data_IF_227759194677
#
_entry.id   IF_227759194677
#
_cell.length_a   1.000
_cell.length_b   1.000
_cell.length_c   1.000
_cell.angle_alpha   90.00
_cell.angle_beta   90.00
_cell.angle_gamma   90.00
#
_symmetry.space_group_name_H-M   'P 1'
#
loop_
_entity.id
_entity.type
_entity.pdbx_description
1 polymer ?
#
# COMPACT_ATOMS: atom_id res chain seq x y z
N UNK A 1 0.66 6.76 -31.05
CA UNK A 1 0.28 8.95 -30.92
C UNK A 1 -0.75 8.86 -31.86
N UNK A 2 -1.15 8.34 -32.41
CA UNK A 2 -2.58 8.81 -33.87
C UNK A 2 -3.61 8.82 -33.68
N UNK A 3 -3.81 8.14 -32.18
CA UNK A 3 -5.48 7.72 -31.69
C UNK A 3 -6.17 9.27 -31.03
N UNK A 4 -6.85 9.90 -31.82
CA UNK A 4 -7.65 11.15 -30.98
C UNK A 4 -9.02 10.90 -30.21
N UNK A 5 -7.94 10.33 -28.71
CA UNK A 5 -9.39 10.11 -28.12
C UNK A 5 -9.61 11.35 -26.80
N UNK A 6 -10.48 11.91 -26.26
CA UNK A 6 -10.67 12.12 -25.26
C UNK A 6 -10.38 11.87 -23.61
N UNK A 7 -10.59 11.38 -23.64
CA UNK A 7 -9.91 10.05 -22.23
C UNK A 7 -9.22 8.83 -22.32
N UNK A 8 -8.49 8.70 -22.01
CA UNK A 8 -7.54 7.38 -22.63
C UNK A 8 -7.18 7.19 -20.78
N UNK A 9 -7.79 5.14 -20.75
CA UNK A 9 -7.45 4.50 -19.57
C UNK A 9 -6.53 3.62 -19.60
N UNK A 10 -5.11 3.26 -19.03
CA UNK A 10 -4.34 2.41 -19.08
C UNK A 10 -4.51 1.41 -17.91
N UNK A 11 -4.80 0.71 -17.87
CA UNK A 11 -4.68 -0.58 -17.07
C UNK A 11 -4.06 -1.34 -17.15
N UNK A 12 -3.87 -2.14 -16.36
CA UNK A 12 -2.64 -3.49 -16.01
C UNK A 12 -2.18 -3.68 -14.88
N UNK A 13 -0.83 -5.04 -15.21
CA UNK A 13 -0.18 -5.41 -13.94
C UNK A 13 0.83 -4.01 -13.41
N UNK A 14 1.23 -4.34 -12.26
CA UNK A 14 2.27 -3.51 -11.40
C UNK A 14 3.49 -3.83 -12.35
N UNK A 15 4.53 -3.13 -12.69
CA UNK A 15 5.38 -3.00 -13.68
C UNK A 15 5.42 -3.26 -14.80
N UNK A 16 3.98 -2.61 -15.28
CA UNK A 16 3.97 -3.09 -16.92
C UNK A 16 4.36 -1.68 -17.78
N UNK A 17 5.27 -1.01 -17.20
CA UNK A 17 5.02 0.34 -17.87
C UNK A 17 4.47 1.79 -17.61
N UNK A 18 3.21 1.45 -17.10
CA UNK A 18 2.03 2.56 -17.80
C UNK A 18 2.21 3.87 -17.68
N UNK A 19 2.78 4.11 -15.95
CA UNK A 19 3.06 5.69 -16.02
C UNK A 19 4.48 6.29 -17.02
N UNK A 20 5.61 5.09 -17.28
CA UNK A 20 6.27 5.33 -18.01
C UNK A 20 6.21 5.97 -19.57
N UNK A 21 5.13 5.36 -20.29
CA UNK A 21 4.32 5.20 -21.56
C UNK A 21 3.41 6.85 -21.18
N UNK A 22 2.80 6.66 -20.49
CA UNK A 22 1.67 8.12 -19.84
C UNK A 22 2.02 9.00 -20.05
N UNK A 23 4.06 9.25 -19.41
CA UNK A 23 4.26 10.71 -19.39
C UNK A 23 4.19 11.28 -20.62
N UNK A 24 5.16 10.87 -21.76
CA UNK A 24 5.56 11.34 -22.92
C UNK A 24 4.13 11.13 -23.39
N UNK A 25 3.76 10.52 -23.21
CA UNK A 25 1.95 10.98 -24.59
C UNK A 25 1.31 11.95 -23.51
N UNK A 26 0.94 12.51 -22.57
CA UNK A 26 0.68 13.51 -21.82
C UNK A 26 1.07 15.07 -22.24
N UNK A 27 2.87 15.08 -22.23
CA UNK A 27 3.63 16.24 -22.58
C UNK A 27 3.34 16.23 -23.82
N UNK A 28 3.26 15.41 -25.25
CA UNK A 28 2.71 15.49 -26.67
C UNK A 28 1.57 16.05 -26.56
N UNK A 29 0.34 15.96 -26.01
CA UNK A 29 -0.91 16.03 -25.85
C UNK A 29 -0.85 17.53 -25.49
N UNK A 30 -0.44 18.16 -23.83
CA UNK A 30 -0.11 19.41 -23.58
C UNK A 30 0.68 20.09 -24.58
N UNK A 31 1.61 19.97 -25.34
CA UNK A 31 2.38 20.67 -26.53
C UNK A 31 1.45 21.03 -27.49
N UNK A 32 0.12 20.07 -28.30
CA UNK A 32 -0.42 19.81 -28.94
C UNK A 32 -1.41 21.00 -28.61
N UNK A 33 -1.87 20.83 -27.46
CA UNK A 33 -3.03 21.43 -26.98
C UNK A 33 -3.17 23.15 -27.26
N UNK A 34 -4.13 23.92 -27.24
CA UNK A 34 -4.26 25.42 -27.84
C UNK A 34 -4.19 26.00 -25.99
N UNK A 35 -4.97 25.33 -25.27
CA UNK A 35 -5.23 26.31 -24.12
C UNK A 35 -3.67 25.87 -23.34
N UNK A 36 -3.16 26.92 -22.37
CA UNK A 36 -2.19 27.50 -21.71
C UNK A 36 -1.91 26.27 -20.68
N UNK A 37 -2.98 25.87 -19.69
CA UNK A 37 -2.88 24.95 -18.36
C UNK A 37 -3.86 23.58 -18.66
N UNK A 38 -3.12 23.00 -17.70
CA UNK A 38 -3.22 21.70 -17.73
C UNK A 38 -2.79 21.40 -16.11
N UNK A 39 -3.57 19.89 -15.87
CA UNK A 39 -3.41 19.33 -14.77
C UNK A 39 -2.67 18.11 -14.94
N UNK A 40 -1.50 17.56 -13.53
CA UNK A 40 -1.10 15.82 -13.35
C UNK A 40 -1.41 15.94 -11.94
N UNK A 41 -2.16 14.91 -11.78
CA UNK A 41 -2.89 14.46 -10.20
C UNK A 41 -2.89 13.31 -9.98
N UNK A 42 -2.26 12.85 -8.50
CA UNK A 42 -2.12 11.84 -7.87
C UNK A 42 -2.02 12.00 -6.25
N UNK A 43 -2.04 10.64 -5.70
CA UNK A 43 -2.38 10.78 -4.46
C UNK A 43 -1.94 11.98 -3.95
N UNK A 44 -0.46 12.36 -3.17
CA UNK A 44 0.14 13.56 -2.68
C UNK A 44 1.22 13.61 -4.30
N UNK A 45 1.38 15.44 -3.39
CA UNK A 45 2.77 16.08 -4.05
C UNK A 45 3.83 15.04 -4.06
N UNK A 46 4.24 14.92 -2.82
CA UNK A 46 5.44 13.71 -3.10
C UNK A 46 6.07 12.44 -3.80
N UNK A 47 4.36 11.85 -3.66
CA UNK A 47 3.81 10.94 -4.64
C UNK A 47 4.26 10.91 -6.35
N UNK A 48 3.30 12.06 -6.52
CA UNK A 48 3.64 12.37 -8.34
C UNK A 48 5.13 13.10 -8.75
N UNK A 49 5.66 13.88 -7.45
CA UNK A 49 7.62 14.04 -7.68
C UNK A 49 8.42 12.45 -7.96
N UNK A 50 7.80 11.79 -7.05
CA UNK A 50 8.18 10.50 -6.90
C UNK A 50 8.38 8.94 -8.71
N UNK A 51 6.76 9.32 -9.01
CA UNK A 51 6.51 8.08 -9.48
C UNK A 51 6.48 9.25 -11.37
N UNK A 52 6.49 10.19 -11.59
CA UNK A 52 6.27 11.47 -12.58
C UNK A 52 7.30 12.27 -12.60
N UNK A 53 7.82 12.92 -11.50
CA UNK A 53 8.80 14.27 -12.07
C UNK A 53 10.30 13.51 -12.07
N UNK A 54 10.23 12.77 -11.38
CA UNK A 54 12.09 12.18 -10.76
C UNK A 54 12.53 11.29 -10.66
N UNK A 55 11.53 10.29 -11.13
CA UNK A 55 11.95 8.88 -11.39
C UNK A 55 13.00 8.86 -12.41
N UNK A 56 13.19 7.75 -12.90
CA UNK A 56 14.01 7.23 -14.36
C UNK A 56 12.84 7.22 -15.40
N UNK A 57 13.24 7.77 -16.39
CA UNK A 57 12.33 8.21 -17.68
C UNK A 57 11.32 8.51 -16.67
N UNK A 58 11.20 9.57 -16.03
CA UNK A 58 10.80 10.77 -15.51
C UNK A 58 10.45 11.79 -16.76
N UNK A 59 9.69 12.69 -15.91
CA UNK A 59 9.36 14.18 -16.51
C UNK A 59 10.77 14.61 -16.44
N UNK A 60 11.60 14.80 -15.69
CA UNK A 60 12.83 15.65 -16.08
C UNK A 60 14.17 15.07 -16.63
N UNK A 61 14.07 13.25 -16.26
CA UNK A 61 14.50 12.51 -17.31
C UNK A 61 14.54 12.35 -18.94
N UNK A 62 13.36 12.70 -19.18
CA UNK A 62 13.11 12.55 -20.46
C UNK A 62 13.38 13.83 -21.33
N UNK A 63 12.79 15.03 -20.48
CA UNK A 63 12.36 16.65 -21.20
C UNK A 63 13.69 17.46 -20.89
N UNK A 64 14.76 17.05 -19.75
CA UNK A 64 15.88 17.96 -19.40
C UNK A 64 15.17 18.51 -18.60
N UNK A 65 15.80 19.06 -17.77
CA UNK A 65 15.53 20.51 -16.69
C UNK A 65 15.88 21.88 -17.63
N UNK A 66 14.95 22.20 -17.43
CA UNK A 66 15.63 23.92 -18.12
C UNK A 66 17.02 24.89 -17.86
N UNK A 67 17.09 24.52 -16.38
CA UNK A 67 18.02 25.17 -16.02
C UNK A 67 19.93 24.64 -16.67
N UNK A 68 19.46 23.16 -17.19
CA UNK A 68 20.82 22.88 -18.24
C UNK A 68 20.32 22.72 -19.23
N UNK A 69 19.22 23.70 -20.14
CA UNK A 69 19.12 23.52 -21.65
C UNK A 69 17.87 23.09 -21.85
N UNK A 70 17.25 21.76 -20.78
CA UNK A 70 16.15 20.99 -21.09
C UNK A 70 14.65 21.86 -21.63
N UNK A 71 13.91 21.14 -21.29
CA UNK A 71 12.13 21.76 -21.34
C UNK A 71 11.31 21.82 -20.46
N UNK A 72 11.94 21.29 -19.31
CA UNK A 72 10.97 21.60 -17.56
C UNK A 72 11.85 21.96 -16.88
N UNK A 73 10.32 23.19 -16.13
CA UNK A 73 10.67 24.31 -14.95
C UNK A 73 10.46 23.76 -13.95
N UNK A 74 10.28 22.63 -12.98
CA UNK A 74 9.51 22.50 -11.67
C UNK A 74 9.62 23.65 -10.45
N UNK A 75 8.75 23.83 -10.26
CA UNK A 75 8.57 24.45 -8.60
C UNK A 75 7.39 24.08 -7.95
N UNK A 76 7.74 23.23 -7.16
CA UNK A 76 7.23 22.57 -5.68
C UNK A 76 6.47 23.47 -4.93
N UNK A 77 7.42 24.92 -4.60
CA UNK A 77 6.19 25.47 -3.35
C UNK A 77 5.41 26.62 -3.97
N UNK A 78 5.39 26.59 -5.28
CA UNK A 78 4.20 27.34 -5.78
C UNK A 78 4.07 28.99 -5.63
N UNK A 79 5.61 29.39 -5.57
CA UNK A 79 5.96 30.76 -5.84
C UNK A 79 5.94 31.28 -7.37
N UNK A 80 6.49 32.62 -7.15
CA UNK A 80 5.86 33.35 -8.22
C UNK A 80 4.60 33.47 -8.99
N UNK A 81 3.77 33.77 -9.90
CA UNK A 81 2.53 34.15 -10.67
C UNK A 81 1.45 33.19 -10.09
N UNK A 82 2.34 31.70 -10.13
CA UNK A 82 1.27 30.49 -9.59
C UNK A 82 1.44 30.15 -8.77
N UNK A 83 0.29 30.00 -8.03
CA UNK A 83 -0.07 30.03 -6.15
C UNK A 83 0.07 28.35 -6.26
N UNK A 84 0.32 27.63 -6.91
CA UNK A 84 0.57 25.75 -6.60
C UNK A 84 2.02 25.39 -7.16
N UNK A 85 2.37 24.27 -6.76
CA UNK A 85 3.14 23.61 -7.32
C UNK A 85 2.88 23.23 -8.61
N UNK A 86 3.65 23.50 -9.48
CA UNK A 86 3.25 23.62 -11.09
C UNK A 86 4.74 23.52 -11.60
N UNK A 87 4.58 22.78 -13.22
CA UNK A 87 5.88 22.86 -14.04
C UNK A 87 5.46 23.95 -15.13
N UNK A 88 6.53 24.50 -15.72
CA UNK A 88 6.70 24.87 -16.32
C UNK A 88 7.15 24.47 -18.28
N UNK A 89 6.53 24.34 -19.24
CA UNK A 89 7.19 23.04 -20.10
C UNK A 89 6.69 24.68 -21.68
N UNK A 90 8.38 24.36 -21.39
CA UNK A 90 8.73 24.94 -22.68
C UNK A 90 8.73 24.50 -23.88
N UNK A 91 7.49 25.07 -24.92
CA UNK A 91 7.26 23.99 -25.88
C UNK A 91 7.67 25.30 -27.19
N UNK A 92 8.00 25.25 -28.34
CA UNK A 92 7.93 26.04 -29.37
C UNK A 92 6.47 27.06 -29.59
N UNK A 93 5.78 26.39 -29.64
CA UNK A 93 4.29 27.09 -29.09
C UNK A 93 3.99 28.07 -27.75
N UNK A 94 4.80 28.17 -27.07
CA UNK A 94 4.66 28.87 -26.15
C UNK A 94 4.69 27.91 -24.61
N UNK A 95 4.93 28.94 -23.64
CA UNK A 95 4.86 27.99 -22.06
C UNK A 95 3.66 27.56 -21.67
N UNK A 96 3.38 26.60 -21.56
CA UNK A 96 2.35 25.76 -20.90
C UNK A 96 3.21 24.90 -19.34
N UNK A 97 1.53 25.46 -18.44
CA UNK A 97 1.85 25.44 -17.37
C UNK A 97 0.99 24.27 -16.69
N UNK A 98 1.37 23.33 -16.01
CA UNK A 98 1.33 22.40 -15.81
C UNK A 98 0.74 21.93 -14.05
N UNK A 99 -0.17 22.58 -13.53
CA UNK A 99 -0.19 22.29 -12.11
C UNK A 99 -0.18 20.80 -11.06
N UNK A 100 0.40 20.60 -10.35
CA UNK A 100 0.65 19.07 -9.74
C UNK A 100 -0.43 19.21 -8.54
N UNK A 101 -1.52 18.13 -8.71
CA UNK A 101 -2.74 18.23 -7.99
C UNK A 101 -2.60 17.21 -7.17
N UNK A 102 -2.43 16.82 -5.36
CA UNK A 102 -2.97 15.66 -4.43
C UNK A 102 -4.64 16.03 -4.36
N UNK A 103 -4.71 14.56 -5.06
CA UNK A 103 -5.98 14.46 -4.54
C UNK A 103 -6.57 13.82 -3.06
N UNK A 104 -5.46 13.58 -2.32
CA UNK A 104 -5.96 12.93 -0.95
C UNK A 104 -6.31 14.52 0.26
N UNK A 105 -6.70 15.58 -0.58
CA UNK A 105 -7.03 16.62 0.52
C UNK A 105 -7.86 17.45 -0.15
N UNK A 106 -9.50 17.52 0.23
CA UNK A 106 -10.34 18.61 -0.65
C UNK A 106 -9.91 20.01 -0.70
N UNK A 107 -9.18 20.55 0.30
CA UNK A 107 -9.02 21.59 0.32
C UNK A 107 -7.53 22.29 -0.84
N UNK A 108 -6.80 20.76 -1.12
CA UNK A 108 -5.91 21.12 -2.33
C UNK A 108 -6.37 21.14 -3.89
N UNK A 109 -7.05 20.29 -3.97
CA UNK A 109 -7.91 19.83 -5.10
C UNK A 109 -8.47 20.97 -5.55
N UNK A 110 -9.31 21.07 -4.18
CA UNK A 110 -10.76 22.51 -4.91
C UNK A 110 -10.00 23.58 -5.21
N UNK A 111 -8.43 23.59 -4.90
CA UNK A 111 -7.91 25.71 -5.89
C UNK A 111 -8.20 25.29 -7.20
N UNK A 112 -7.36 24.05 -7.84
CA UNK A 112 -8.12 23.87 -9.62
C UNK A 112 -9.21 24.50 -9.71
N UNK A 113 -10.35 24.05 -9.29
CA UNK A 113 -12.12 23.93 -9.84
C UNK A 113 -12.15 25.39 -10.11
N UNK A 114 -11.91 26.12 -10.48
CA UNK A 114 -11.98 27.30 -10.66
C UNK A 114 -11.64 27.71 -12.35
N UNK A 115 -10.75 26.70 -12.85
CA UNK A 115 -9.94 26.72 -14.03
C UNK A 115 -10.48 25.83 -14.90
N UNK A 116 -10.13 26.20 -16.46
CA UNK A 116 -10.49 25.08 -17.61
C UNK A 116 -9.13 24.98 -18.08
N UNK A 117 -8.73 23.87 -18.17
CA UNK A 117 -7.57 22.99 -18.48
C UNK A 117 -7.65 22.37 -20.07
N UNK A 118 -6.54 22.07 -20.98
CA UNK A 118 -6.33 21.22 -21.85
C UNK A 118 -6.13 19.82 -22.05
N UNK A 119 -5.61 19.67 -21.20
CA UNK A 119 -5.19 17.56 -20.34
C UNK A 119 -5.33 18.20 -19.19
N UNK A 120 -5.76 16.43 -18.70
CA UNK A 120 -5.14 16.02 -17.27
C UNK A 120 -4.67 14.86 -17.13
N UNK A 121 -3.26 14.71 -16.75
CA UNK A 121 -2.98 12.77 -16.43
C UNK A 121 -3.32 12.55 -14.84
N UNK A 122 -3.84 11.22 -14.67
CA UNK A 122 -4.31 11.04 -13.32
C UNK A 122 -3.36 9.46 -12.97
N UNK A 123 -2.54 10.12 -12.23
CA UNK A 123 -1.60 8.39 -11.60
C UNK A 123 -1.96 8.01 -10.65
N UNK A 124 -2.79 6.57 -10.58
CA UNK A 124 -3.25 5.52 -10.14
C UNK A 124 -4.79 5.84 -9.67
N UNK A 125 -5.35 5.87 -11.17
CA UNK A 125 -6.92 6.37 -10.83
C UNK A 125 -7.83 5.57 -10.10
N UNK A 126 -7.87 4.24 -10.15
CA UNK A 126 -8.87 3.22 -9.50
C UNK A 126 -8.87 3.79 -7.15
N UNK A 127 -7.80 4.90 -7.06
CA UNK A 127 -7.85 4.98 -5.61
C UNK A 127 -7.98 6.67 -6.12
N UNK A 128 -8.56 7.12 -6.81
CA UNK A 128 -8.69 9.06 -6.74
C UNK A 128 -10.06 8.87 -6.30
N UNK A 129 -9.70 10.27 -5.54
CA UNK A 129 -11.36 11.18 -4.98
C UNK A 129 -12.21 11.60 -6.05
N UNK A 130 -13.75 10.50 -6.18
CA UNK A 130 -14.26 10.17 -7.51
C UNK A 130 -15.10 11.82 -7.34
N UNK A 131 -14.63 12.45 -6.06
CA UNK A 131 -15.96 13.48 -6.43
C UNK A 131 -15.11 14.97 -6.96
N UNK A 132 -13.12 14.79 -6.93
CA UNK A 132 -12.54 15.60 -7.47
C UNK A 132 -12.71 14.95 -9.18
N UNK A 133 -12.46 13.87 -9.30
CA UNK A 133 -12.55 13.08 -10.95
C UNK A 133 -13.69 13.67 -11.64
N UNK A 134 -15.12 13.68 -10.86
CA UNK A 134 -16.00 14.22 -11.36
C UNK A 134 -15.90 15.21 -12.23
N UNK A 135 -15.58 16.58 -10.88
CA UNK A 135 -15.12 18.26 -11.32
C UNK A 135 -13.97 18.33 -12.33
N UNK A 136 -13.24 17.35 -12.51
CA UNK A 136 -12.00 17.95 -13.18
C UNK A 136 -12.49 17.17 -14.32
N UNK A 137 -13.03 16.24 -15.00
CA UNK A 137 -12.90 15.75 -16.18
C UNK A 137 -13.92 16.57 -17.10
N UNK A 138 -15.08 17.21 -16.53
CA UNK A 138 -16.00 18.71 -17.04
C UNK A 138 -15.27 20.06 -17.58
N UNK A 139 -13.71 19.57 -16.96
CA UNK A 139 -12.89 20.85 -17.17
C UNK A 139 -11.91 20.74 -18.17
N UNK A 140 -11.45 19.55 -18.24
CA UNK A 140 -10.75 19.18 -19.44
C UNK A 140 -10.82 18.19 -20.76
N UNK A 141 -10.21 19.06 -21.72
CA UNK A 141 -10.29 18.65 -22.77
C UNK A 141 -10.26 17.08 -23.56
N UNK A 142 -8.76 16.77 -22.51
CA UNK A 142 -8.36 15.45 -22.82
C UNK A 142 -7.83 14.90 -21.45
N UNK A 143 -7.85 13.76 -20.92
CA UNK A 143 -7.78 13.05 -19.65
C UNK A 143 -7.23 11.66 -19.98
N UNK A 144 -6.02 11.44 -19.58
CA UNK A 144 -5.16 10.06 -19.21
C UNK A 144 -4.95 9.71 -17.61
N UNK A 145 -5.03 8.26 -17.92
CA UNK A 145 -5.64 8.03 -16.30
C UNK A 145 -4.40 6.52 -16.64
N UNK A 146 -3.76 5.84 -15.17
CA UNK A 146 -3.51 5.06 -15.53
C UNK A 146 -3.97 4.28 -14.15
N UNK A 147 -3.81 3.36 -14.25
CA UNK A 147 -4.45 2.62 -12.76
C UNK A 147 -4.14 1.17 -12.87
N UNK A 148 -4.05 0.74 -11.59
CA UNK A 148 -3.94 -0.84 -11.64
C UNK A 148 -5.45 -1.74 -11.60
N UNK A 149 -5.82 -2.81 -11.76
CA UNK A 149 -6.69 -3.72 -11.17
C UNK A 149 -7.01 -3.50 -9.96
N UNK A 150 -8.61 -3.18 -9.68
CA UNK A 150 -9.17 -3.31 -8.09
C UNK A 150 -10.36 -3.91 -8.09
N UNK A 151 -11.32 -3.64 -7.19
CA UNK A 151 -12.76 -4.51 -7.34
C UNK A 151 -13.89 -3.43 -8.07
N UNK A 152 -14.33 -4.53 -8.75
CA UNK A 152 -15.04 -4.29 -10.23
C UNK A 152 -15.81 -3.50 -10.05
N UNK A 153 -16.57 -2.90 -8.89
CA UNK A 153 -17.74 -2.29 -8.47
C UNK A 153 -17.11 -0.77 -7.91
N UNK A 154 -15.73 -0.34 -7.56
CA UNK A 154 -15.30 0.73 -7.59
C UNK A 154 -16.27 2.00 -8.57
N UNK A 155 -16.13 3.48 -8.32
CA UNK A 155 -17.03 3.77 -8.82
C UNK A 155 -16.22 4.73 -9.88
N UNK A 156 -14.79 4.60 -10.04
CA UNK A 156 -13.76 4.81 -11.23
C UNK A 156 -13.74 3.87 -12.62
N UNK A 157 -14.38 2.77 -11.80
CA UNK A 157 -15.20 1.26 -13.42
C UNK A 157 -16.37 1.62 -13.39
N UNK A 158 -17.31 1.73 -12.52
CA UNK A 158 -18.88 1.50 -13.24
C UNK A 158 -18.99 3.23 -13.66
N UNK A 159 -18.59 4.29 -13.53
CA UNK A 159 -18.73 5.71 -13.85
C UNK A 159 -17.77 5.94 -15.23
N UNK A 160 -16.56 5.49 -15.51
CA UNK A 160 -15.77 6.10 -15.94
C UNK A 160 -15.14 5.36 -17.13
N UNK A 161 -13.97 4.21 -16.78
CA UNK A 161 -13.28 3.08 -17.27
C UNK A 161 -14.25 2.00 -18.25
N UNK A 162 -15.62 1.52 -17.58
CA UNK A 162 -16.25 0.34 -17.99
C UNK A 162 -16.91 1.29 -18.98
N UNK A 163 -16.88 2.69 -19.84
CA UNK A 163 -17.56 3.22 -20.99
C UNK A 163 -16.12 3.14 -21.79
N UNK A 164 -15.58 2.90 -21.65
CA UNK A 164 -14.29 2.87 -22.58
C UNK A 164 -14.26 1.58 -23.59
N UNK A 165 -13.43 1.72 -24.40
CA UNK A 165 -13.48 0.21 -25.54
C UNK A 165 -12.12 0.34 -25.97
N UNK A 166 -11.43 -0.75 -25.79
CA UNK A 166 -10.00 -0.84 -26.94
C UNK A 166 -10.19 -0.61 -28.57
N UNK A 167 -9.26 -0.15 -28.51
CA UNK A 167 -9.10 0.50 -30.56
C UNK A 167 -9.29 -0.48 -31.08
N UNK A 168 -10.14 -0.87 -32.54
CA UNK A 168 -10.21 -1.97 -33.25
C UNK A 168 -8.39 -3.01 -33.53
N UNK A 169 -7.73 -1.97 -33.66
CA UNK A 169 -6.66 -3.18 -34.05
C UNK A 169 -5.87 -3.62 -32.90
N UNK A 170 -6.23 -3.19 -31.18
CA UNK A 170 -5.73 -4.07 -30.06
C UNK A 170 -7.40 -4.32 -29.12
N UNK A 171 -8.38 -4.96 -30.11
CA UNK A 171 -9.44 -5.11 -29.49
C UNK A 171 -8.98 -6.40 -28.83
N UNK A 172 -7.84 -7.74 -28.61
CA UNK A 172 -7.89 -8.85 -28.41
C UNK A 172 -6.51 -8.67 -27.02
N UNK A 173 -6.26 -7.68 -27.30
CA UNK A 173 -4.75 -7.65 -26.20
C UNK A 173 -5.33 -7.89 -24.79
N UNK A 174 -5.90 -7.44 -24.15
CA UNK A 174 -6.87 -7.46 -23.08
C UNK A 174 -6.98 -8.52 -22.53
N UNK A 175 -7.44 -9.19 -21.23
CA UNK A 175 -7.77 -10.58 -20.86
C UNK A 175 -9.33 -10.34 -20.85
N UNK A 176 -9.99 -11.27 -21.62
CA UNK A 176 -11.26 -11.70 -21.62
C UNK A 176 -12.54 -11.11 -21.16
N UNK A 177 -11.67 -11.59 -19.37
CA UNK A 177 -12.86 -11.36 -18.33
C UNK A 177 -12.65 -9.88 -18.26
N UNK A 178 -11.65 -8.92 -18.48
CA UNK A 178 -11.48 -7.27 -18.08
C UNK A 178 -12.61 -7.14 -19.26
N UNK A 179 -12.53 -7.41 -20.86
CA UNK A 179 -13.39 -7.29 -22.00
C UNK A 179 -14.90 -7.38 -21.47
N UNK A 180 -14.88 -8.14 -20.99
CA UNK A 180 -16.16 -8.09 -20.91
C UNK A 180 -16.90 -7.67 -19.31
N UNK A 181 -16.24 -7.04 -18.51
CA UNK A 181 -16.75 -5.99 -17.78
C UNK A 181 -16.19 -4.16 -18.58
N UNK A 182 -16.04 -4.07 -19.78
CA UNK A 182 -16.09 -2.88 -20.40
C UNK A 182 -17.90 -3.03 -20.78
N UNK A 183 -18.72 -2.83 -20.03
CA UNK A 183 -20.02 -2.96 -20.15
C UNK A 183 -21.09 -1.97 -20.50
N UNK A 184 -20.75 -0.97 -19.67
CA UNK A 184 -21.43 0.36 -19.77
C UNK A 184 -21.68 0.50 -21.26
N UNK A 185 -22.50 1.34 -21.58
CA UNK A 185 -22.65 2.19 -22.84
C UNK A 185 -21.44 3.16 -23.02
N UNK A 186 -20.80 2.97 -24.11
CA UNK A 186 -19.51 3.41 -24.55
C UNK A 186 -19.90 4.91 -25.03
N UNK A 187 -18.54 5.34 -24.43
CA UNK A 187 -18.57 6.95 -24.75
C UNK A 187 -17.93 7.35 -25.58
N UNK A 188 -17.99 7.99 -26.99
CA UNK A 188 -17.52 8.44 -27.88
C UNK A 188 -16.25 8.32 -28.16
N UNK A 189 -15.14 7.84 -28.27
CA UNK A 189 -13.65 8.46 -28.48
C UNK A 189 -13.01 7.59 -26.80
N UNK A 190 -13.45 7.46 -26.07
CA UNK A 190 -13.21 6.79 -24.70
C UNK A 190 -12.15 5.17 -25.13
N UNK A 191 -11.19 5.38 -24.82
CA UNK A 191 -9.93 4.00 -25.22
C UNK A 191 -9.70 3.67 -23.83
N UNK A 192 -9.30 2.16 -23.58
CA UNK A 192 -8.83 1.52 -22.87
C UNK A 192 -7.85 0.74 -23.72
N UNK A 193 -6.62 0.60 -22.48
CA UNK A 193 -5.37 0.18 -23.29
C UNK A 193 -4.56 -0.87 -21.77
N UNK A 194 -4.51 -2.30 -22.20
CA UNK A 194 -4.14 -3.34 -21.33
C UNK A 194 -2.70 -2.88 -21.49
N UNK A 195 -1.98 -3.32 -20.33
CA UNK A 195 -0.29 -3.44 -19.73
C UNK A 195 -0.40 -4.74 -19.19
N UNK A 196 0.80 -5.16 -19.32
CA UNK A 196 1.22 -6.76 -18.53
C UNK A 196 2.72 -6.80 -18.38
N UNK A 197 3.35 -7.29 -17.68
CA UNK A 197 4.38 -7.63 -17.58
C UNK A 197 5.53 -7.48 -18.88
N UNK A 198 5.41 -7.95 -19.80
CA UNK A 198 5.77 -8.17 -21.29
C UNK A 198 5.68 -7.17 -22.13
N UNK A 199 5.11 -6.08 -21.45
CA UNK A 199 5.18 -4.55 -22.14
C UNK A 199 6.55 -3.54 -21.69
N UNK A 200 6.92 -4.47 -20.47
CA UNK A 200 7.55 -3.80 -20.09
C UNK A 200 9.06 -4.41 -20.40
N UNK A 201 9.97 -3.84 -21.26
CA UNK A 201 11.30 -4.12 -22.39
C UNK A 201 12.45 -3.74 -21.32
N UNK A 202 12.17 -3.20 -20.09
CA UNK A 202 13.59 -3.05 -19.15
C UNK A 202 12.87 -4.11 -18.14
N UNK A 203 12.16 -4.59 -17.51
CA UNK A 203 11.88 -5.97 -17.14
C UNK A 203 12.46 -7.09 -17.04
N UNK A 204 13.74 -7.53 -16.28
CA UNK A 204 14.40 -8.92 -16.43
C UNK A 204 13.44 -9.82 -15.92
N UNK A 205 13.63 -11.32 -16.82
CA UNK A 205 12.94 -12.37 -16.05
C UNK A 205 12.99 -12.72 -14.97
N UNK A 206 14.64 -12.54 -14.14
CA UNK A 206 14.40 -12.68 -12.92
C UNK A 206 14.14 -11.84 -11.82
N UNK A 207 13.68 -10.67 -12.24
CA UNK A 207 13.14 -9.83 -11.87
C UNK A 207 11.48 -10.24 -11.64
N UNK A 208 10.92 -10.13 -12.84
CA UNK A 208 9.85 -10.97 -13.08
C UNK A 208 9.28 -12.26 -12.03
N UNK A 209 9.80 -12.99 -12.02
CA UNK A 209 9.67 -14.24 -11.19
C UNK A 209 9.93 -14.07 -9.98
N UNK A 210 11.08 -13.31 -9.57
CA UNK A 210 11.09 -12.79 -8.01
C UNK A 210 10.02 -11.79 -7.76
N UNK A 211 9.12 -11.07 -8.49
CA UNK A 211 7.83 -10.27 -8.06
C UNK A 211 6.53 -11.30 -8.08
N UNK A 212 6.20 -11.98 -8.84
CA UNK A 212 5.39 -13.36 -9.08
C UNK A 212 5.63 -14.40 -7.70
N UNK A 213 6.84 -14.76 -7.53
CA UNK A 213 7.25 -15.68 -6.62
C UNK A 213 6.74 -15.06 -4.62
N UNK A 214 6.73 -13.26 -5.10
CA UNK A 214 6.58 -12.37 -3.18
C UNK A 214 5.14 -12.77 -2.87
N UNK A 215 4.78 -12.57 -4.05
CA UNK A 215 2.76 -12.70 -3.61
C UNK A 215 2.23 -13.63 -3.89
N UNK A 216 1.11 -14.46 -2.41
CA UNK A 216 0.72 -15.59 -2.93
C UNK A 216 -0.68 -15.67 -3.37
N UNK A 217 -0.26 -16.72 -4.28
CA UNK A 217 -1.38 -16.93 -5.20
C UNK A 217 -2.63 -16.74 -5.60
N UNK A 218 -3.76 -17.25 -4.18
CA UNK A 218 -4.53 -17.33 -3.46
C UNK A 218 -5.21 -15.94 -3.05
N UNK A 219 -4.74 -14.52 -3.24
CA UNK A 219 -4.84 -13.44 -2.63
C UNK A 219 -5.48 -12.63 -3.83
N UNK A 220 -6.52 -11.39 -3.41
CA UNK A 220 -6.56 -10.02 -4.32
C UNK A 220 -5.55 -9.67 -4.59
N UNK A 221 -4.54 -9.55 -4.03
CA UNK A 221 -3.22 -8.30 -4.40
C UNK A 221 -2.56 -9.30 -5.68
N UNK A 222 -2.31 -10.85 -5.46
CA UNK A 222 -1.95 -11.29 -6.50
C UNK A 222 -2.99 -11.50 -7.99
N UNK A 223 -4.25 -11.49 -7.78
CA UNK A 223 -5.40 -11.52 -8.99
C UNK A 223 -4.94 -9.77 -9.58
N UNK A 224 -4.95 -9.01 -8.67
CA UNK A 224 -5.13 -7.23 -9.16
C UNK A 224 -3.45 -7.49 -9.82
N UNK A 225 -2.43 -7.62 -9.10
CA UNK A 225 -1.24 -6.72 -9.64
C UNK A 225 -0.09 -7.59 -10.13
N UNK A 226 -0.46 -9.14 -10.41
CA UNK A 226 0.32 -10.18 -10.95
C UNK A 226 -0.61 -10.35 -12.15
N UNK A 227 -1.89 -11.22 -11.94
CA UNK A 227 -2.35 -11.49 -13.47
C UNK A 227 -3.14 -10.27 -13.91
N UNK A 228 -3.29 -9.10 -13.26
CA UNK A 228 -3.27 -7.74 -13.92
C UNK A 228 -5.35 -8.08 -14.24
N UNK A 229 -5.69 -8.86 -13.49
CA UNK A 229 -7.17 -8.42 -13.48
C UNK A 229 -8.00 -8.40 -12.40
N UNK A 230 -9.16 -7.82 -11.99
CA UNK A 230 -9.94 -7.15 -11.16
C UNK A 230 -10.70 -8.07 -10.34
N UNK A 231 -10.72 -8.01 -9.07
CA UNK A 231 -11.28 -8.58 -8.70
C UNK A 231 -11.71 -8.34 -6.83
N UNK A 232 -12.23 -9.09 -6.22
CA UNK A 232 -12.79 -8.94 -4.37
C UNK A 232 -11.87 -10.06 -3.93
N UNK A 233 -11.71 -9.01 -2.44
CA UNK A 233 -10.86 -10.15 -1.23
C UNK A 233 -12.27 -10.96 -1.07
N UNK A 234 -12.11 -11.94 -1.44
CA UNK A 234 -13.29 -13.18 -0.59
C UNK A 234 -12.65 -14.28 0.39
N UNK A 235 -12.97 -14.78 1.15
CA UNK A 235 -12.15 -15.65 2.07
C UNK A 235 -11.52 -15.57 2.91
N UNK A 236 -11.00 -16.13 3.68
CA UNK A 236 -9.91 -16.15 4.15
C UNK A 236 -8.56 -15.35 3.82
N UNK A 237 -8.11 -14.28 4.79
CA UNK A 237 -7.26 -13.41 4.67
C UNK A 237 -5.49 -14.00 4.34
N UNK A 238 -5.41 -15.20 5.62
CA UNK A 238 -4.74 -16.11 5.74
C UNK A 238 -4.69 -17.65 5.20
N UNK A 239 -3.84 -18.05 4.16
CA UNK A 239 -3.43 -19.87 4.80
C UNK A 239 -2.29 -19.96 5.10
N UNK A 240 -2.63 -20.27 6.25
CA UNK A 240 -1.11 -20.86 6.20
C UNK A 240 -0.67 -22.17 6.19
N UNK A 241 0.70 -21.87 5.22
CA UNK A 241 1.22 -23.08 5.14
C UNK A 241 1.75 -24.15 5.86
N UNK A 242 1.84 -25.71 5.80
CA UNK A 242 2.72 -26.40 6.86
C UNK A 242 4.48 -26.17 6.68
N UNK A 243 4.82 -25.27 5.86
CA UNK A 243 6.58 -24.92 5.30
C UNK A 243 6.89 -23.71 6.38
N UNK A 244 5.89 -23.30 6.79
CA UNK A 244 6.06 -22.01 7.20
C UNK A 244 6.38 -21.75 9.30
N UNK A 245 5.50 -23.41 9.24
CA UNK A 245 5.11 -23.76 10.98
C UNK A 245 6.28 -24.40 11.33
N UNK A 246 7.01 -24.07 12.39
CA UNK A 246 8.21 -24.93 12.50
C UNK A 246 8.29 -25.01 14.28
N UNK A 247 9.06 -26.23 14.61
CA UNK A 247 9.12 -26.86 16.18
C UNK A 247 9.98 -25.93 16.55
N UNK A 248 10.11 -25.89 17.87
CA UNK A 248 10.93 -25.31 19.14
C UNK A 248 12.34 -26.14 18.66
N UNK A 249 12.96 -27.09 18.05
CA UNK A 249 14.59 -27.34 17.85
C UNK A 249 14.54 -26.47 16.63
N UNK A 250 14.02 -26.69 15.69
CA UNK A 250 14.27 -25.82 14.39
C UNK A 250 14.36 -24.79 15.39
N UNK A 251 13.80 -23.89 15.87
CA UNK A 251 13.98 -22.59 16.07
C UNK A 251 14.98 -22.12 17.09
N UNK A 252 14.98 -23.18 17.73
CA UNK A 252 16.20 -22.84 18.73
C UNK A 252 17.80 -22.65 17.33
N UNK A 253 17.73 -23.43 16.37
CA UNK A 253 18.98 -23.59 15.69
C UNK A 253 18.95 -22.21 14.82
N UNK A 254 18.36 -21.37 14.71
CA UNK A 254 18.02 -19.70 13.97
C UNK A 254 19.20 -19.06 14.74
N UNK A 255 19.76 -18.37 13.85
CA UNK A 255 20.51 -17.44 14.35
C UNK A 255 19.63 -15.70 14.81
N UNK A 256 19.59 -16.06 15.68
CA UNK A 256 18.75 -14.16 15.55
C UNK A 256 19.70 -12.98 15.88
N UNK A 257 18.93 -11.88 14.97
CA UNK A 257 20.01 -10.13 15.55
C UNK A 257 19.25 -9.57 16.76
N UNK A 258 17.58 -9.87 16.02
CA UNK A 258 17.22 -8.77 17.29
C UNK A 258 15.75 -9.54 17.65
N UNK A 259 15.56 -9.13 18.69
CA UNK A 259 13.87 -9.43 19.10
C UNK A 259 13.38 -8.27 19.58
N UNK A 260 11.89 -8.56 19.33
CA UNK A 260 11.10 -7.70 20.07
C UNK A 260 9.87 -8.02 20.52
N UNK A 261 8.75 -7.32 21.31
CA UNK A 261 7.62 -7.88 21.64
C UNK A 261 6.55 -6.92 21.50
N UNK A 262 5.35 -7.39 20.53
CA UNK A 262 3.84 -6.62 20.46
C UNK A 262 2.94 -6.69 21.66
N UNK A 263 1.96 -5.96 21.57
CA UNK A 263 0.95 -6.05 22.61
C UNK A 263 -0.25 -5.34 21.99
N UNK A 264 -1.22 -6.27 21.56
CA UNK A 264 -2.14 -5.53 21.24
C UNK A 264 -3.36 -5.39 22.70
N UNK A 265 -3.97 -4.27 22.83
CA UNK A 265 -4.93 -4.05 24.03
C UNK A 265 -6.12 -3.99 24.30
N UNK A 266 -6.89 -4.74 24.88
CA UNK A 266 -8.36 -5.05 25.06
C UNK A 266 -8.68 -4.96 26.50
N UNK A 267 -9.38 -4.02 26.81
CA UNK A 267 -10.25 -4.61 28.29
C UNK A 267 -11.72 -4.79 28.08
N UNK A 268 -12.56 -5.26 27.22
CA UNK A 268 -13.57 -5.37 26.56
C UNK A 268 -13.65 -7.06 27.40
N UNK A 269 -15.24 -7.05 28.05
CA UNK A 269 -15.91 -8.51 28.42
C UNK A 269 -16.84 -8.99 27.08
N UNK A 270 -16.55 -8.87 25.88
CA UNK A 270 -17.00 -9.14 24.68
C UNK A 270 -15.91 -10.34 24.33
N UNK A 271 -16.41 -12.07 23.85
CA UNK A 271 -15.70 -13.21 23.87
C UNK A 271 -14.58 -13.08 23.09
N UNK A 272 -14.84 -12.21 22.17
CA UNK A 272 -13.85 -11.74 20.70
C UNK A 272 -12.78 -11.16 21.31
N UNK A 273 -12.92 -10.58 22.25
CA UNK A 273 -11.90 -9.08 22.53
C UNK A 273 -10.30 -9.79 23.29
N UNK A 274 -9.38 -9.71 22.84
CA UNK A 274 -8.36 -10.33 24.24
C UNK A 274 -7.17 -8.91 24.16
N UNK A 275 -6.58 -9.10 25.54
CA UNK A 275 -5.35 -8.33 25.63
C UNK A 275 -3.88 -9.33 25.08
N UNK A 276 -3.39 -9.11 23.69
CA UNK A 276 -2.45 -9.88 23.77
C UNK A 276 -1.04 -9.90 23.24
N UNK A 277 -0.03 -10.86 23.73
CA UNK A 277 1.22 -10.79 23.79
C UNK A 277 2.17 -11.60 23.26
N UNK A 278 2.94 -10.97 21.78
CA UNK A 278 3.79 -11.70 20.94
C UNK A 278 5.09 -11.40 21.13
N UNK A 279 5.90 -12.29 20.84
CA UNK A 279 7.47 -12.22 20.91
C UNK A 279 8.05 -12.92 19.52
N UNK A 280 8.18 -11.92 19.11
CA UNK A 280 9.28 -11.75 17.64
C UNK A 280 11.42 -11.95 17.79
N UNK A 281 11.71 -12.62 16.87
CA UNK A 281 12.93 -12.84 16.89
C UNK A 281 13.07 -12.15 15.30
N UNK A 282 13.87 -11.47 14.99
CA UNK A 282 14.57 -11.07 13.47
C UNK A 282 15.67 -11.82 13.15
N UNK A 283 15.66 -13.41 12.73
CA UNK A 283 17.10 -13.73 12.00
C UNK A 283 18.29 -13.00 11.08
N UNK A 284 19.61 -13.73 11.41
CA UNK A 284 20.64 -13.04 10.56
C UNK A 284 19.94 -13.17 8.62
N UNK A 285 19.66 -13.84 8.50
CA UNK A 285 18.93 -13.80 6.96
C UNK A 285 18.14 -13.28 6.55
N UNK A 286 17.64 -12.38 7.86
CA UNK A 286 16.12 -11.37 7.41
C UNK A 286 14.83 -11.96 7.21
N UNK A 287 14.78 -13.56 8.27
CA UNK A 287 13.51 -13.75 8.57
C UNK A 287 12.65 -13.45 9.72
N UNK A 288 11.50 -13.33 9.65
CA UNK A 288 10.32 -12.79 11.06
C UNK A 288 9.93 -14.44 11.79
N UNK A 289 10.22 -14.54 12.71
CA UNK A 289 9.69 -15.70 13.50
C UNK A 289 9.26 -15.64 14.71
N UNK A 290 7.52 -15.96 14.74
CA UNK A 290 6.69 -15.48 15.77
C UNK A 290 6.80 -16.84 16.98
N UNK A 291 7.55 -16.56 17.93
CA UNK A 291 8.19 -17.01 19.19
C UNK A 291 7.11 -17.70 20.10
N UNK A 292 6.71 -16.84 20.31
CA UNK A 292 6.19 -16.77 21.79
C UNK A 292 4.54 -16.12 21.65
N UNK A 293 3.85 -16.32 22.16
CA UNK A 293 2.44 -15.60 22.49
C UNK A 293 1.78 -15.84 23.78
N UNK A 294 0.71 -15.20 23.96
CA UNK A 294 0.23 -15.07 25.00
C UNK A 294 -1.22 -14.40 25.30
N UNK A 295 -2.20 -14.68 25.06
CA UNK A 295 -3.49 -13.92 25.44
C UNK A 295 -4.22 -14.14 26.29
N UNK A 296 -4.86 -13.15 26.96
CA UNK A 296 -5.62 -12.65 28.22
C UNK A 296 -7.10 -11.92 27.88
N UNK A 297 -8.14 -12.38 28.44
CA UNK A 297 -9.58 -12.41 27.93
C UNK A 297 -10.80 -11.79 29.79
N UNK A 298 -11.20 -10.29 29.80
CA UNK A 298 -12.06 -10.67 30.77
C UNK A 298 -13.50 -10.91 30.43
N UNK A 299 -14.12 -11.95 29.90
CA UNK A 299 -14.86 -12.56 29.79
C UNK A 299 -14.99 -13.39 30.96
N UNK A 300 -15.72 -13.50 32.19
CA UNK A 300 -16.46 -14.00 33.31
C UNK A 300 -15.25 -14.30 34.41
N UNK A 301 -14.26 -13.28 34.06
CA UNK A 301 -13.75 -12.61 35.64
C UNK A 301 -14.28 -11.93 36.20
N UNK A 302 -15.20 -12.12 37.36
CA UNK A 302 -15.23 -11.16 38.56
C UNK A 302 -14.61 -10.20 38.53
N UNK A 303 -13.12 -10.14 38.83
CA UNK A 303 -12.76 -8.71 38.51
C UNK A 303 -12.12 -8.24 37.61
N UNK A 304 -12.38 -7.69 36.46
CA UNK A 304 -11.58 -7.50 35.13
C UNK A 304 -9.95 -6.59 35.37
N UNK A 305 -9.28 -7.22 34.31
CA UNK A 305 -7.90 -6.48 34.74
C UNK A 305 -7.81 -5.14 33.91
N UNK A 306 -7.27 -4.25 34.91
CA UNK A 306 -6.93 -3.23 34.11
C UNK A 306 -5.53 -2.78 33.56
N UNK A 307 -5.06 -1.98 33.34
CA UNK A 307 -3.61 -1.38 32.92
C UNK A 307 -2.82 -1.63 33.30
N UNK A 308 -2.67 -1.92 34.69
CA UNK A 308 -1.44 -1.73 35.94
C UNK A 308 -0.97 -3.22 35.67
N UNK A 309 -2.39 -4.21 35.41
CA UNK A 309 -2.48 -5.95 35.33
C UNK A 309 -1.47 -6.07 33.78
N UNK A 310 -1.75 -5.56 33.00
CA UNK A 310 -1.11 -5.29 31.80
C UNK A 310 -0.14 -5.26 31.58
N UNK A 311 0.37 -4.23 31.88
CA UNK A 311 1.71 -4.00 32.10
C UNK A 311 2.78 -4.78 33.05
N UNK A 312 2.22 -5.10 34.18
CA UNK A 312 2.36 -6.58 35.02
C UNK A 312 2.83 -7.98 34.31
N UNK A 313 1.69 -8.11 33.56
CA UNK A 313 2.17 -9.21 32.36
C UNK A 313 3.19 -8.93 30.89
N UNK A 314 3.02 -7.51 30.74
CA UNK A 314 4.10 -7.40 29.73
C UNK A 314 5.58 -7.38 30.41
N UNK A 315 5.88 -6.79 31.63
CA UNK A 315 7.25 -7.25 31.93
C UNK A 315 7.44 -8.55 32.36
N UNK A 316 6.43 -9.30 33.05
CA UNK A 316 6.54 -11.11 33.14
C UNK A 316 7.06 -11.53 31.85
N UNK A 317 6.13 -11.77 30.95
CA UNK A 317 6.42 -11.61 29.37
C UNK A 317 7.38 -12.04 28.63
N UNK A 318 7.76 -10.53 29.14
CA UNK A 318 9.34 -9.74 28.71
C UNK A 318 10.30 -10.76 29.15
N UNK A 319 10.29 -11.06 30.75
CA UNK A 319 11.62 -12.07 31.56
C UNK A 319 11.45 -12.87 31.06
N UNK A 320 10.19 -13.78 31.04
CA UNK A 320 10.27 -15.10 30.31
C UNK A 320 10.89 -15.16 28.98
N UNK A 321 10.37 -14.29 27.83
CA UNK A 321 10.88 -14.41 26.39
C UNK A 321 12.78 -14.15 26.50
N UNK A 322 12.65 -13.54 27.18
CA UNK A 322 14.24 -13.24 27.43
C UNK A 322 15.26 -14.37 27.62
N UNK A 323 14.81 -14.82 28.70
CA UNK A 323 15.11 -16.57 29.24
C UNK A 323 14.82 -17.63 28.44
N UNK A 324 13.95 -17.61 27.54
CA UNK A 324 13.59 -18.55 26.91
C UNK A 324 14.30 -18.20 25.25
N UNK A 325 14.45 -17.14 24.54
CA UNK A 325 14.61 -16.91 23.29
C UNK A 325 16.03 -15.58 22.94
N UNK A 326 16.14 -14.89 24.02
CA UNK A 326 16.76 -13.79 24.06
C UNK A 326 16.23 -12.17 24.41
N UNK A 327 17.17 -11.08 24.73
CA UNK A 327 16.41 -9.84 25.01
C UNK A 327 15.86 -9.04 24.45
N UNK A 328 14.51 -8.69 24.25
CA UNK A 328 13.76 -7.66 23.91
C UNK A 328 13.90 -6.77 24.62
N UNK A 329 14.36 -5.41 23.79
CA UNK A 329 14.72 -4.11 24.45
C UNK A 329 13.05 -3.49 24.66
N UNK A 330 12.59 -3.45 23.72
CA UNK A 330 11.32 -2.81 23.66
C UNK A 330 9.87 -3.58 23.53
N UNK A 331 8.62 -3.10 24.18
CA UNK A 331 7.78 -3.64 23.67
C UNK A 331 6.60 -2.72 22.93
N UNK A 332 6.36 -2.95 21.37
CA UNK A 332 5.34 -2.38 21.15
C UNK A 332 4.24 -2.32 21.59
N UNK A 333 3.34 -1.35 22.06
CA UNK A 333 1.75 -1.15 22.46
C UNK A 333 0.92 -0.63 22.00
N UNK A 334 -0.24 -1.09 21.80
CA UNK A 334 -1.47 -0.48 21.09
C UNK A 334 -1.39 1.20 21.24
N UNK A 335 -0.92 1.86 20.25
CA UNK A 335 -1.00 3.22 20.01
C UNK A 335 -2.39 4.11 20.33
N UNK A 336 -3.50 3.31 20.22
CA UNK A 336 -4.45 3.86 21.09
C UNK A 336 -4.76 3.79 22.25
N UNK A 337 -4.56 2.98 23.25
CA UNK A 337 -4.24 2.39 24.58
C UNK A 337 -3.06 3.54 24.96
N UNK A 338 -3.44 4.40 25.17
CA UNK A 338 -2.42 5.39 25.98
C UNK A 338 -2.41 5.24 27.47
N UNK A 339 -3.26 4.61 27.68
CA UNK A 339 -2.81 4.62 29.47
C UNK A 339 -2.11 3.36 30.06
N UNK A 340 -2.48 2.42 29.32
CA UNK A 340 -1.73 1.46 29.48
C UNK A 340 0.08 2.11 28.97
N UNK A 341 0.84 2.52 28.03
CA UNK A 341 1.60 3.11 27.95
C UNK A 341 2.40 3.93 28.92
N UNK A 342 1.54 4.65 29.48
CA UNK A 342 1.81 5.61 30.37
C UNK A 342 2.11 4.87 31.79
N UNK A 343 0.77 3.91 32.51
CA UNK A 343 1.12 3.13 33.04
C UNK A 343 2.91 1.98 33.28
N UNK A 344 2.97 1.56 32.12
CA UNK A 344 4.23 1.19 31.94
C UNK A 344 5.30 1.72 31.97
N UNK A 345 5.35 2.99 31.43
CA UNK A 345 6.54 4.32 31.84
C UNK A 345 6.68 4.84 33.16
N UNK A 346 5.52 4.70 34.26
CA UNK A 346 5.48 5.08 35.43
C UNK A 346 6.35 3.71 36.26
N UNK A 347 5.93 3.05 36.05
CA UNK A 347 6.38 1.41 36.49
C UNK A 347 7.52 1.12 36.10
N UNK A 348 8.28 1.66 34.87
CA UNK A 348 9.33 1.35 34.49
C UNK A 348 10.43 2.19 35.13
N UNK A 349 10.04 3.19 35.86
CA UNK A 349 11.16 4.52 36.93
C UNK A 349 11.06 3.84 38.04
N UNK A 350 9.67 3.59 38.59
CA UNK A 350 9.42 3.04 39.92
C UNK A 350 10.16 1.85 40.07
N UNK A 351 10.67 0.90 39.39
CA UNK A 351 11.25 -0.57 39.54
C UNK A 351 12.41 -0.56 39.00
N UNK A 352 13.10 0.56 38.33
CA UNK A 352 14.49 0.63 37.03
C UNK A 352 14.53 -0.17 36.49
N UNK A 353 13.55 -0.54 35.62
CA UNK A 353 14.03 -1.79 34.60
C UNK A 353 14.76 -1.37 33.37
N UNK A 354 14.77 -2.76 32.46
CA UNK A 354 15.56 -2.59 31.49
C UNK A 354 15.07 -1.87 30.12
N UNK A 355 13.61 -2.61 30.56
CA UNK A 355 13.14 -2.06 28.90
C UNK A 355 12.35 -1.09 28.88
N UNK A 356 12.06 -0.95 27.40
CA UNK A 356 11.25 0.29 26.69
C UNK A 356 9.93 -0.14 26.50
N UNK A 357 8.61 1.08 26.64
CA UNK A 357 7.58 0.39 26.26
C UNK A 357 7.41 2.30 25.36
N UNK A 358 7.12 1.93 23.67
CA UNK A 358 6.75 2.43 23.12
C UNK A 358 5.25 2.48 22.22
N UNK A 359 4.69 3.41 21.88
CA UNK A 359 3.28 3.30 21.09
C UNK A 359 3.74 2.33 19.84
N UNK A 360 3.12 1.50 19.50
CA UNK A 360 2.69 0.62 18.09
C UNK A 360 2.90 1.96 17.04
N UNK A 361 3.44 1.41 15.88
CA UNK A 361 3.48 2.33 14.51
C UNK A 361 2.45 1.96 13.94
N UNK A 362 1.23 2.86 14.09
CA UNK A 362 -0.31 3.12 13.64
C UNK A 362 0.42 3.53 11.96
N UNK A 363 1.17 4.35 11.47
CA UNK A 363 1.22 5.05 10.26
C UNK A 363 1.12 4.10 8.78
N UNK A 364 1.24 2.93 9.41
CA UNK A 364 0.91 2.17 8.01
C UNK A 364 -0.55 1.29 8.57
N UNK A 365 -1.17 1.62 7.49
CA UNK A 365 -2.32 0.77 7.53
C UNK A 365 -2.72 -0.71 7.21
N UNK A 366 -3.58 -1.26 8.58
CA UNK A 366 -3.95 -3.02 8.66
C UNK A 366 -3.85 -3.73 7.38
N UNK A 367 -4.60 -3.00 6.46
CA UNK A 367 -4.26 -3.96 4.94
C UNK A 367 -2.89 -3.94 4.19
N UNK A 368 -1.88 -3.45 4.51
CA UNK A 368 -0.47 -3.13 4.14
C UNK A 368 0.42 -4.14 5.25
N UNK A 369 -0.15 -3.80 6.52
CA UNK A 369 0.51 -5.06 7.34
C UNK A 369 -0.26 -6.36 6.77
N UNK A 370 -1.22 -6.44 6.49
CA UNK A 370 -1.32 -8.44 5.76
C UNK A 370 -0.81 -8.38 4.60
N UNK A 371 -0.86 -7.15 3.86
CA UNK A 371 0.03 -7.51 2.58
C UNK A 371 1.49 -7.95 2.68
N UNK A 372 2.13 -7.31 3.42
CA UNK A 372 3.58 -7.72 3.70
C UNK A 372 3.76 -9.15 4.80
N UNK A 373 2.92 -9.25 5.58
CA UNK A 373 2.78 -10.65 6.31
C UNK A 373 2.64 -11.27 5.34
N UNK A 374 1.97 -11.81 4.21
CA UNK A 374 1.21 -12.47 3.61
C UNK A 374 2.35 -12.54 2.56
N UNK A 375 3.16 -11.40 2.14
CA UNK A 375 4.43 -11.97 1.02
C UNK A 375 5.52 -12.58 1.56
N UNK A 376 5.75 -12.25 2.85
CA UNK A 376 6.83 -12.78 4.22
C UNK A 376 6.46 -14.40 4.34
N UNK A 377 5.08 -14.97 4.27
CA UNK A 377 4.76 -16.32 4.51
C UNK A 377 5.09 -17.10 3.17
N UNK A 378 4.22 -16.60 1.96
CA UNK A 378 5.20 -16.57 0.41
C UNK A 378 6.45 -16.99 0.47
N UNK A 379 7.18 -16.52 1.03
CA UNK A 379 8.85 -16.07 0.46
C UNK A 379 9.64 -17.09 1.66
N UNK A 380 8.71 -17.51 2.54
CA UNK A 380 9.29 -18.16 3.86
C UNK A 380 10.07 -16.99 4.44
N UNK A 381 10.05 -16.14 4.59
CA UNK A 381 10.51 -15.31 5.09
C UNK A 381 9.56 -14.68 6.91
N UNK A 382 8.44 -15.69 6.95
CA UNK A 382 7.28 -15.42 7.82
C UNK A 382 7.41 -16.71 8.42
N UNK A 383 7.77 -16.84 9.48
CA UNK A 383 7.57 -18.33 10.48
C UNK A 383 7.04 -18.34 11.85
N UNK A 384 6.54 -19.39 11.90
CA UNK A 384 5.79 -19.05 13.01
C UNK A 384 5.74 -20.34 13.85
N UNK A 385 6.38 -20.74 15.23
CA UNK A 385 6.40 -21.43 16.37
C UNK A 385 5.33 -22.06 16.12
N UNK A 386 5.34 -23.68 16.70
CA UNK A 386 3.72 -24.26 16.36
C UNK A 386 3.15 -24.23 17.55
N UNK A 387 3.96 -23.56 18.70
CA UNK A 387 2.87 -23.67 20.34
C UNK A 387 2.69 -22.05 19.83
N UNK A 388 2.73 -21.18 19.08
CA UNK A 388 1.69 -19.68 19.31
C UNK A 388 0.43 -20.75 18.36
N UNK A 389 -0.67 -21.34 19.25
CA UNK A 389 -1.74 -22.03 18.52
C UNK A 389 -3.10 -21.08 18.54
N UNK A 390 -2.84 -20.11 19.60
CA UNK A 390 -4.27 -18.63 19.54
C UNK A 390 -3.72 -18.43 18.06
N UNK A 391 -2.19 -17.50 17.41
CA UNK A 391 -2.26 -16.93 16.34
C UNK A 391 -2.91 -18.03 15.27
N UNK A 392 -2.02 -19.35 15.03
CA UNK A 392 -2.65 -19.83 14.40
C UNK A 392 -4.16 -20.01 14.26
N UNK A 393 -5.01 -20.34 14.80
CA UNK A 393 -6.55 -20.52 15.49
C UNK A 393 -7.00 -18.91 14.43
N UNK A 394 -6.64 -17.76 15.02
CA UNK A 394 -6.94 -16.26 14.55
C UNK A 394 -6.78 -16.57 13.20
N UNK A 395 -5.93 -17.07 12.54
CA UNK A 395 -5.27 -17.31 11.18
C UNK A 395 -6.42 -17.77 10.10
N UNK A 396 -7.28 -19.42 11.20
CA UNK A 396 -7.77 -20.27 10.05
C UNK A 396 -9.22 -19.30 10.16
N UNK A 397 -9.54 -18.07 10.74
CA UNK A 397 -10.97 -17.42 11.18
C UNK A 397 -11.18 -16.11 10.44
N UNK A 398 -9.86 -15.52 10.39
CA UNK A 398 -9.78 -14.19 9.96
C UNK A 398 -9.85 -13.95 8.37
N UNK A 399 -10.62 -13.20 8.07
CA UNK A 399 -11.61 -13.01 7.04
C UNK A 399 -11.64 -11.78 6.52
N UNK A 400 -12.05 -11.48 5.10
CA UNK A 400 -12.72 -10.11 4.94
C UNK A 400 -14.42 -9.89 5.05
N UNK A 401 -14.53 -8.86 5.27
CA UNK A 401 -15.95 -8.55 5.34
C UNK A 401 -16.17 -8.20 3.58
N UNK A 402 -18.10 -7.87 3.79
CA UNK A 402 -18.62 -7.40 2.48
C UNK A 402 -17.67 -6.19 1.64
N UNK A 403 -17.33 -5.58 1.99
CA UNK A 403 -16.89 -4.13 2.17
C UNK A 403 -15.24 -4.22 1.58
N UNK A 404 -14.51 -5.76 1.41
CA UNK A 404 -13.28 -5.98 1.18
C UNK A 404 -12.19 -5.21 2.68
N UNK A 405 -12.86 -5.54 3.18
CA UNK A 405 -11.78 -4.90 4.48
C UNK A 405 -11.10 -5.90 5.50
N UNK A 406 -10.86 -6.17 6.49
CA UNK A 406 -10.29 -7.61 7.18
C UNK A 406 -11.28 -6.66 8.33
N UNK A 407 -12.01 -8.31 8.49
CA UNK A 407 -13.13 -8.08 9.89
C UNK A 407 -12.76 -7.52 11.49
N UNK A 408 -12.99 -6.91 11.82
CA UNK A 408 -12.51 -6.30 13.28
C UNK A 408 -13.23 -7.34 14.64
N UNK A 409 -12.68 -8.35 13.76
CA UNK A 409 -12.59 -9.54 14.84
C UNK A 409 -11.92 -10.43 14.74
N UNK A 410 -11.07 -11.18 15.78
CA UNK A 410 -10.44 -12.78 15.67
C UNK A 410 -8.94 -12.23 14.87
N UNK A 411 -8.29 -11.04 15.37
CA UNK A 411 -7.31 -10.20 14.96
C UNK A 411 -6.48 -9.78 15.84
N UNK A 412 -6.35 -10.20 17.22
CA UNK A 412 -5.87 -9.48 18.28
C UNK A 412 -4.03 -10.15 18.48
N UNK A 413 -4.21 -11.54 18.47
CA UNK A 413 -3.08 -12.16 18.17
C UNK A 413 -2.26 -11.38 16.89
N UNK A 414 -3.09 -11.62 15.82
CA UNK A 414 -1.71 -10.45 14.31
C UNK A 414 -1.79 -9.90 14.70
N UNK A 415 -2.31 -8.64 15.42
CA UNK A 415 -2.11 -7.12 15.15
C UNK A 415 -0.87 -6.80 16.51
N UNK A 416 -0.86 -7.81 17.66
CA UNK A 416 -0.07 -7.51 18.46
C UNK A 416 1.04 -8.28 17.88
N UNK A 417 1.50 -9.13 17.14
CA UNK A 417 2.50 -9.95 16.02
C UNK A 417 2.89 -8.79 15.37
N UNK A 418 2.23 -8.08 14.39
CA UNK A 418 2.30 -7.02 13.45
C UNK A 418 3.03 -5.79 14.58
N UNK A 419 2.76 -5.36 15.87
CA UNK A 419 3.10 -4.13 16.28
C UNK A 419 4.76 -4.25 16.55
N UNK A 420 4.82 -5.76 17.00
CA UNK A 420 6.39 -6.30 16.99
C UNK A 420 7.83 -6.65 16.14
N UNK A 421 7.08 -6.65 15.23
CA UNK A 421 7.80 -6.97 13.76
C UNK A 421 8.09 -5.56 12.90
N UNK A 422 6.89 -4.32 13.19
CA UNK A 422 6.40 -3.53 12.74
C UNK A 422 7.10 -1.91 12.40
N UNK A 423 8.31 -2.37 13.45
CA UNK A 423 9.34 -1.27 13.44
C UNK A 423 10.59 -1.65 12.26
N UNK A 424 10.63 -2.68 12.10
CA UNK A 424 11.86 -3.41 11.94
C UNK A 424 11.50 -4.43 10.44
N UNK A 425 9.91 -3.35 9.83
CA UNK A 425 9.78 -4.05 8.17
C UNK A 425 11.07 -4.34 7.26
N UNK A 426 11.49 -3.31 7.27
CA UNK A 426 12.58 -3.27 6.27
C UNK A 426 13.84 -3.92 6.82
N UNK A 427 14.12 -4.54 7.27
CA UNK A 427 15.14 -5.92 7.60
C UNK A 427 14.41 -6.76 7.69
N UNK A 428 13.23 -7.39 7.29
CA UNK A 428 12.67 -8.80 6.79
C UNK A 428 12.64 -9.16 5.13
N UNK A 429 12.87 -10.24 4.65
CA UNK A 429 12.88 -10.75 3.62
C UNK A 429 13.81 -9.96 2.66
N UNK A 430 12.99 -9.76 1.32
CA UNK A 430 13.88 -8.60 0.45
C UNK A 430 13.08 -7.60 0.32
N UNK A 431 13.09 -6.63 1.41
CA UNK A 431 12.88 -5.73 1.57
C UNK A 431 12.43 -4.58 0.08
N UNK A 432 13.58 -4.35 -1.11
CA UNK A 432 13.43 -3.96 -2.01
C UNK A 432 12.45 -4.41 -3.22
N UNK A 433 12.64 -5.54 -3.13
CA UNK A 433 11.22 -6.30 -3.96
C UNK A 433 9.57 -5.89 -3.89
N UNK A 434 9.94 -5.97 -2.20
CA UNK A 434 8.57 -6.21 -1.58
C UNK A 434 8.01 -4.85 -1.24
N UNK A 435 8.68 -3.95 -1.21
CA UNK A 435 8.17 -2.52 -1.18
C UNK A 435 7.92 -1.87 -2.06
N UNK A 436 8.13 -2.30 -3.49
CA UNK A 436 7.66 -1.69 -4.88
C UNK A 436 6.39 -2.31 -4.79
N UNK A 437 5.44 -3.44 -4.80
CA UNK A 437 4.26 -3.85 -4.59
C UNK A 437 3.66 -3.40 -3.73
N UNK A 438 4.52 -2.59 -2.28
CA UNK A 438 3.60 -2.66 -1.29
C UNK A 438 3.33 -1.43 -1.28
N UNK A 439 4.30 -0.60 -2.15
CA UNK A 439 4.25 1.28 -2.23
C UNK A 439 2.92 1.58 -2.53
N UNK A 440 2.79 0.73 -3.74
CA UNK A 440 1.43 0.62 -4.72
C UNK A 440 -0.13 0.52 -4.03
N UNK A 441 0.25 0.10 -3.03
CA UNK A 441 -0.42 -0.14 -1.59
C UNK A 441 -0.46 0.83 -0.35
N UNK A 442 0.32 1.32 -0.03
CA UNK A 442 1.02 2.46 0.96
C UNK A 442 0.35 3.75 0.14
N UNK A 443 -0.41 3.47 -1.33
CA UNK A 443 -0.64 4.85 -1.36
C UNK A 443 -1.98 5.18 -1.77
N UNK A 444 -2.49 4.02 -1.19
CA UNK A 444 -4.10 4.44 -0.77
C UNK A 444 -4.35 4.78 0.62
N UNK A 445 -3.12 5.89 0.74
CA UNK A 445 -3.86 6.96 2.15
C UNK A 445 -3.46 8.55 1.43
#
# INVERSE_FOLDING_TARGET
MEHNASAEFLEGTTFAGKTTVAIPKFMFKVAESPKKLHIIAGLDLGTIEKNIINKDYGLIDIFGDFKDGGLIEYNASGKGIHSLPHILFHTPNGVKVIYIVGYDNKTRWKKVLGGQYGCIFIDEFNIADMDFVREIFMRCDYRLCTLNPDDPNLECYTQFVNKSRPIEKYKNDGPIELLKMLDQPQTDDWTWWYFDFDDNLSLTEEKKKSIIESVPKETKLYKNKILGLRGKATGLIFDIKKEIIINRLQAKQLKFKLFSVGCDTSYSRKTHDKLTLEGVGITNDNKCVLLKERGFNNKNRDNPFAPSDAVKWILQFMEEFKEEWGFARTAFIDSADSGTIMEARKMKNKIHCIYNFEPSWKKTKNITRIQLEQSWQTTLDFLILDECTDYLQESDVYSWDENNQPEDKNDHHRQGCQYAWLPYKKKIGNWETIKQIIKDADKDE
#
